data_IF_696572988803
#
_entry.id   IF_696572988803
#
_cell.length_a   1.000
_cell.length_b   1.000
_cell.length_c   1.000
_cell.angle_alpha   90.00
_cell.angle_beta   90.00
_cell.angle_gamma   90.00
#
_symmetry.space_group_name_H-M   'P 1'
#
loop_
_entity.id
_entity.type
_entity.pdbx_description
1 polymer ?
#
# COMPACT_ATOMS: atom_id res chain seq x y z
N UNK A 1 10.53 2.12 2.96
CA UNK A 1 10.14 0.95 3.21
C UNK A 1 9.15 0.60 2.61
N UNK A 2 8.38 -0.75 2.15
CA UNK A 2 6.97 -0.25 1.56
C UNK A 2 5.52 -0.19 2.09
N UNK A 3 5.86 -0.68 3.95
CA UNK A 3 4.74 0.63 4.77
C UNK A 3 5.10 1.54 4.54
N UNK A 4 5.95 2.45 3.99
CA UNK A 4 6.11 3.84 4.31
C UNK A 4 5.39 4.36 3.34
N UNK A 5 5.68 3.60 2.19
CA UNK A 5 5.37 3.72 0.67
C UNK A 5 3.61 3.69 0.82
N UNK A 6 2.83 2.96 0.84
CA UNK A 6 1.91 2.54 0.86
C UNK A 6 1.11 3.34 2.43
N UNK A 7 1.67 3.48 3.42
CA UNK A 7 0.85 4.95 4.04
C UNK A 7 1.13 6.18 3.50
N UNK A 8 1.78 6.26 3.03
CA UNK A 8 2.25 7.43 2.07
C UNK A 8 0.82 7.78 1.33
N UNK A 9 0.67 6.93 0.25
CA UNK A 9 -0.56 7.31 -0.61
C UNK A 9 -1.61 6.56 0.30
N UNK A 10 -2.07 6.24 1.78
CA UNK A 10 -2.97 5.34 2.14
C UNK A 10 -3.63 7.14 2.71
N UNK A 11 -2.65 8.16 2.97
CA UNK A 11 -2.65 9.59 3.58
C UNK A 11 -3.25 10.39 2.44
N UNK A 12 -3.08 9.93 1.31
CA UNK A 12 -3.06 11.42 0.55
C UNK A 12 -4.54 11.33 -0.04
N UNK A 13 -5.33 10.19 0.15
CA UNK A 13 -6.46 9.67 -0.36
C UNK A 13 -7.24 8.75 0.49
N UNK A 14 -7.08 9.27 2.30
CA UNK A 14 -8.08 9.16 3.08
C UNK A 14 -8.99 9.53 3.19
N UNK A 15 -10.60 9.04 2.85
CA UNK A 15 -11.55 9.36 3.06
C UNK A 15 -11.91 10.27 4.70
N UNK A 16 -12.52 11.44 4.25
CA UNK A 16 -13.19 12.23 5.09
C UNK A 16 -14.42 11.28 6.13
N UNK A 17 -15.68 11.17 5.56
CA UNK A 17 -16.87 10.11 5.87
C UNK A 17 -15.96 8.28 6.24
N UNK A 18 -15.39 8.36 7.43
CA UNK A 18 -14.92 6.79 8.13
C UNK A 18 -15.93 6.06 8.70
N UNK A 19 -16.51 4.85 9.19
CA UNK A 19 -16.98 4.12 9.50
C UNK A 19 -17.09 4.12 10.81
N UNK A 20 -17.97 4.32 12.02
CA UNK A 20 -18.08 4.23 13.55
C UNK A 20 -17.08 5.53 13.58
N UNK A 21 -16.95 6.97 13.45
CA UNK A 21 -16.77 8.01 13.98
C UNK A 21 -15.02 8.04 14.21
N UNK A 22 -14.71 6.89 13.26
CA UNK A 22 -12.88 6.79 13.46
C UNK A 22 -12.12 7.88 12.95
N UNK A 23 -11.14 7.93 13.66
CA UNK A 23 -9.98 8.67 13.53
C UNK A 23 -9.23 8.34 12.28
N UNK A 24 -8.59 9.37 12.02
CA UNK A 24 -7.69 9.52 10.79
C UNK A 24 -6.27 8.15 11.31
N UNK A 25 -5.95 8.29 12.58
CA UNK A 25 -4.85 8.01 13.13
C UNK A 25 -5.41 6.35 13.31
N UNK A 26 -6.48 5.98 13.37
CA UNK A 26 -7.03 4.64 13.47
C UNK A 26 -7.13 3.87 12.38
N UNK A 27 -7.54 4.53 11.24
CA UNK A 27 -8.60 4.31 9.81
C UNK A 27 -6.93 3.58 8.85
N UNK A 28 -5.28 4.92 9.11
CA UNK A 28 -4.94 4.25 7.99
C UNK A 28 -4.17 3.21 8.44
N UNK A 29 -3.67 3.10 9.98
CA UNK A 29 -2.72 1.37 10.31
C UNK A 29 -3.70 0.66 9.69
N UNK A 30 -5.06 0.33 10.10
CA UNK A 30 -6.10 -0.67 9.74
C UNK A 30 -6.19 -0.96 8.21
N UNK A 31 -6.17 0.11 7.37
CA UNK A 31 -6.03 -0.41 5.70
C UNK A 31 -5.02 -0.56 5.51
N UNK A 32 -3.93 -0.12 5.90
CA UNK A 32 -2.36 -0.54 5.46
C UNK A 32 -2.10 -2.21 5.87
N UNK A 33 -3.07 -2.64 7.28
CA UNK A 33 -2.50 -4.20 7.20
C UNK A 33 -3.59 -4.72 6.53
N UNK A 34 -4.52 -4.27 6.22
CA UNK A 34 -5.51 -5.01 5.21
C UNK A 34 -4.71 -5.07 3.85
N UNK A 35 -4.25 -3.93 3.41
CA UNK A 35 -3.72 -4.08 1.61
C UNK A 35 -2.37 -5.00 2.26
N UNK A 36 -1.66 -4.76 2.98
CA UNK A 36 -0.36 -5.74 3.44
C UNK A 36 -0.89 -7.44 2.86
N UNK A 37 -2.26 -7.78 3.98
CA UNK A 37 -2.45 -8.96 3.98
C UNK A 37 -3.08 -9.56 2.53
N UNK A 38 -3.19 -8.46 2.17
CA UNK A 38 -4.20 -9.30 0.75
C UNK A 38 -3.11 -8.87 -0.93
N UNK A 39 -1.85 -8.42 -0.76
CA UNK A 39 -0.89 -8.70 -1.37
C UNK A 39 -0.13 -9.69 -0.84
N UNK A 40 0.02 -10.02 -0.19
CA UNK A 40 0.99 -10.69 0.78
C UNK A 40 2.07 -10.33 0.62
N UNK A 41 2.23 -9.19 1.15
CA UNK A 41 3.56 -7.89 2.06
C UNK A 41 3.43 -7.99 3.07
N UNK A 42 3.57 -8.90 3.87
CA UNK A 42 3.70 -8.87 5.44
C UNK A 42 4.85 -9.38 5.33
N UNK A 43 5.53 -10.16 4.91
CA UNK A 43 7.06 -10.30 5.39
C UNK A 43 7.54 -8.99 4.60
N UNK A 44 7.61 -8.41 3.50
CA UNK A 44 8.30 -7.49 3.12
C UNK A 44 8.20 -5.92 3.59
N UNK A 45 7.13 -5.89 4.71
CA UNK A 45 6.61 -4.40 5.25
C UNK A 45 7.48 -3.67 5.60
N UNK A 46 8.83 -4.11 6.48
CA UNK A 46 10.29 -3.56 6.48
C UNK A 46 11.23 -3.38 5.91
N UNK A 47 11.00 -4.11 4.14
CA UNK A 47 11.61 -4.36 3.32
C UNK A 47 11.75 -2.90 2.12
N UNK A 48 12.87 -2.22 1.97
CA UNK A 48 12.90 -1.25 0.63
C UNK A 48 12.25 -1.75 -0.60
N UNK A 49 11.47 -0.92 -1.03
CA UNK A 49 11.20 -1.36 -2.52
C UNK A 49 12.42 -1.72 -3.14
N UNK A 50 13.30 -1.13 -3.19
CA UNK A 50 14.47 -0.65 -4.00
C UNK A 50 14.01 -0.75 -5.30
N UNK A 51 15.55 -0.23 -6.39
CA UNK A 51 15.10 -0.19 -7.75
C UNK A 51 16.25 -0.82 -8.53
N UNK A 52 16.89 -0.40 -9.64
CA UNK A 52 17.93 -0.93 -10.60
C UNK A 52 19.48 -1.11 -9.02
N UNK A 53 19.34 0.30 -8.47
CA UNK A 53 20.91 0.39 -7.69
C UNK A 53 20.74 0.37 -6.30
N UNK A 54 19.26 0.00 -5.80
CA UNK A 54 19.21 -0.12 -4.46
C UNK A 54 18.28 -1.61 -4.59
N UNK A 55 18.88 -3.00 -3.76
CA UNK A 55 18.89 -4.13 -3.71
C UNK A 55 17.46 -4.05 -2.59
N UNK A 56 16.37 -4.37 -2.81
CA UNK A 56 14.56 -4.89 -2.42
C UNK A 56 13.78 -5.60 -2.35
N UNK A 57 12.90 -5.70 -2.43
CA UNK A 57 11.94 -6.54 -2.65
C UNK A 57 12.08 -7.10 -4.18
N UNK A 58 11.59 -8.29 -4.42
CA UNK A 58 11.66 -8.99 -6.08
C UNK A 58 10.78 -8.39 -7.00
N UNK A 59 11.25 -9.08 -7.74
CA UNK A 59 10.38 -7.86 -9.02
C UNK A 59 8.35 -8.31 -9.03
N UNK A 60 8.31 -9.62 -8.62
CA UNK A 60 6.81 -9.81 -8.72
C UNK A 60 6.49 -8.87 -7.12
N UNK A 61 7.05 -8.80 -5.36
CA UNK A 61 6.54 -8.00 -5.07
C UNK A 61 6.62 -6.61 -5.18
N UNK A 62 7.64 -6.24 -6.10
CA UNK A 62 7.26 -5.00 -6.47
C UNK A 62 5.84 -4.41 -7.46
N UNK A 63 5.51 -5.66 -8.34
CA UNK A 63 4.78 -5.11 -9.43
C UNK A 63 3.20 -5.76 -8.16
N UNK A 64 3.39 -6.14 -7.01
CA UNK A 64 2.59 -6.61 -6.06
C UNK A 64 1.96 -5.13 -5.29
N UNK A 65 3.39 -4.18 -5.25
CA UNK A 65 3.28 -3.12 -4.36
C UNK A 65 2.49 -1.67 -5.14
N UNK A 66 3.17 -1.88 -6.61
CA UNK A 66 2.54 -1.18 -7.34
C UNK A 66 0.85 -1.00 -7.24
N UNK A 67 0.27 -2.55 -7.42
CA UNK A 67 -0.86 -2.50 -7.11
C UNK A 67 -2.10 -2.21 -5.86
N UNK A 68 -1.05 -2.51 -4.86
CA UNK A 68 -1.09 -1.92 -3.29
C UNK A 68 -1.50 -0.29 -3.35
N UNK A 69 -0.62 0.18 -4.14
CA UNK A 69 -0.82 1.47 -3.93
C UNK A 69 -1.33 2.22 -4.57
N UNK A 70 -1.91 1.55 -5.78
CA UNK A 70 -2.67 1.96 -6.69
C UNK A 70 -4.38 1.82 -6.04
N UNK A 71 -4.62 0.38 -5.56
CA UNK A 71 -5.87 0.48 -4.57
C UNK A 71 -5.91 1.31 -3.33
N UNK A 72 -4.83 1.88 -2.92
CA UNK A 72 -5.00 2.57 -1.78
C UNK A 72 -5.36 4.02 -2.09
N UNK A 73 -5.33 4.58 -3.32
CA UNK A 73 -5.62 5.76 -3.48
C UNK A 73 -7.16 5.51 -4.30
N UNK A 74 -7.76 4.13 -3.98
CA UNK A 74 -9.26 4.35 -4.37
C UNK A 74 -9.63 4.48 -6.20
N UNK A 75 -8.68 3.66 -6.96
CA UNK A 75 -8.45 3.74 -8.07
C UNK A 75 -9.71 2.91 -8.57
N UNK A 76 -11.09 3.37 -9.33
CA UNK A 76 -12.04 2.27 -9.51
C UNK A 76 -12.03 2.01 -10.90
N UNK A 77 -10.76 1.81 -11.55
CA UNK A 77 -10.26 1.05 -12.65
C UNK A 77 -8.76 1.25 -12.52
N UNK A 78 -8.36 -0.40 -12.89
CA UNK A 78 -6.75 -0.26 -12.77
C UNK A 78 -6.51 -0.66 -14.22
N UNK A 79 -5.53 -0.92 -15.04
CA UNK A 79 -5.65 -1.73 -16.05
C UNK A 79 -3.88 -1.95 -15.75
N UNK A 80 -3.51 -3.20 -16.39
CA UNK A 80 -1.39 -3.10 -15.38
C UNK A 80 -1.41 -3.97 -17.29
N UNK A 81 -0.85 -3.79 -18.06
CA UNK A 81 -0.07 -4.22 -18.90
C UNK A 81 0.85 -5.56 -18.73
N UNK A 82 1.29 -6.38 -18.88
CA UNK A 82 2.22 -7.19 -18.60
C UNK A 82 3.72 -7.19 -18.79
#
# INVERSE_FOLDING_TARGET
MVEETLSFAIKTRTPQTRFTNQSRKQFNPEFLDVLLRIFGLQHARKTVVGDAAIHGVSGGEKKRVSIAEALSCRSMIGAWDK
#
